data_IF_188381971743
#
_entry.id   IF_188381971743
#
_cell.length_a   1.000
_cell.length_b   1.000
_cell.length_c   1.000
_cell.angle_alpha   90.00
_cell.angle_beta   90.00
_cell.angle_gamma   90.00
#
_symmetry.space_group_name_H-M   'P 1'
#
loop_
_entity.id
_entity.type
_entity.pdbx_description
1 polymer ?
#
# COMPACT_ATOMS: atom_id res chain seq x y z
N UNK A 1 18.01 -3.15 10.24
CA UNK A 1 17.90 -2.23 10.04
C UNK A 1 16.73 -0.89 10.01
N UNK A 2 17.63 0.31 10.91
CA UNK A 2 16.87 1.23 11.22
C UNK A 2 15.92 2.06 10.95
N UNK A 3 14.45 1.80 11.00
CA UNK A 3 13.43 2.57 10.18
C UNK A 3 13.37 4.15 10.57
N UNK A 4 14.15 4.76 11.27
CA UNK A 4 14.37 6.12 11.78
C UNK A 4 15.09 6.69 10.64
N UNK A 5 16.01 6.23 9.50
CA UNK A 5 16.77 6.19 8.62
C UNK A 5 15.61 6.46 7.79
N UNK A 6 14.59 5.92 7.29
CA UNK A 6 13.58 6.58 6.24
C UNK A 6 13.08 7.29 6.40
N UNK A 7 12.77 7.82 5.08
CA UNK A 7 11.87 8.92 5.24
C UNK A 7 10.44 8.82 5.44
N UNK A 8 9.74 9.18 6.41
CA UNK A 8 8.37 9.27 6.47
C UNK A 8 7.17 10.16 5.83
N UNK A 9 6.19 9.27 5.56
CA UNK A 9 5.36 10.65 4.25
C UNK A 9 4.73 10.75 5.59
N UNK A 10 3.91 12.60 4.99
CA UNK A 10 3.34 12.98 6.03
C UNK A 10 1.92 12.95 5.44
N UNK A 11 0.62 13.18 6.62
CA UNK A 11 -0.61 13.30 6.97
C UNK A 11 -0.83 14.27 5.66
N UNK A 12 -1.97 14.18 5.05
CA UNK A 12 -2.63 14.95 4.04
C UNK A 12 -4.02 14.88 4.88
N UNK A 13 -5.11 15.88 4.71
CA UNK A 13 -6.35 15.53 4.57
C UNK A 13 -7.01 14.38 4.64
N UNK A 14 -7.00 14.21 3.19
CA UNK A 14 -7.47 12.91 2.11
C UNK A 14 -6.81 11.67 2.47
N UNK A 15 -5.69 11.62 3.40
CA UNK A 15 -4.88 10.34 3.57
C UNK A 15 -4.62 10.41 4.61
N UNK A 16 -5.12 10.80 5.97
CA UNK A 16 -4.96 10.99 7.32
C UNK A 16 -5.42 9.93 7.75
N UNK A 17 -6.91 9.13 7.50
CA UNK A 17 -7.33 8.06 7.86
C UNK A 17 -7.00 7.10 8.00
N UNK A 18 -5.79 6.62 6.50
CA UNK A 18 -4.95 5.84 5.93
C UNK A 18 -3.98 5.64 7.40
N UNK A 19 -3.49 6.62 7.58
CA UNK A 19 -1.97 6.97 8.47
C UNK A 19 -2.70 6.41 9.73
N UNK A 20 -3.96 6.78 10.19
CA UNK A 20 -4.16 6.37 11.29
C UNK A 20 -4.73 5.37 11.92
N UNK A 21 -4.93 4.77 10.56
CA UNK A 21 -5.04 3.35 10.57
C UNK A 21 -3.95 2.37 10.60
N UNK A 22 -2.63 2.78 9.89
CA UNK A 22 -1.45 1.56 10.39
C UNK A 22 -1.05 2.22 11.14
N UNK A 23 -1.40 3.03 12.17
CA UNK A 23 -1.02 3.30 13.45
C UNK A 23 -1.39 2.26 14.68
N UNK A 24 -2.58 1.73 14.27
CA UNK A 24 -3.65 0.67 14.88
C UNK A 24 -3.62 -0.53 14.54
N UNK A 25 -2.11 -0.56 13.56
CA UNK A 25 -1.83 -2.19 12.87
C UNK A 25 -3.26 -2.24 11.77
N UNK A 26 -3.88 -1.29 11.30
CA UNK A 26 -4.87 -1.71 10.43
C UNK A 26 -4.67 -0.69 9.16
N UNK A 27 -5.22 -1.61 7.71
CA UNK A 27 -4.96 -1.32 6.30
C UNK A 27 -6.09 -0.66 5.86
N UNK A 28 -6.67 0.58 5.86
CA UNK A 28 -7.90 1.10 5.43
C UNK A 28 -8.20 1.76 3.96
N UNK A 29 -8.93 1.01 3.43
CA UNK A 29 -9.30 1.72 2.17
C UNK A 29 -10.28 2.35 2.24
N UNK A 30 -11.13 2.97 0.69
CA UNK A 30 -11.79 4.13 0.41
C UNK A 30 -12.80 2.99 -0.50
N UNK A 31 -14.05 2.78 -0.17
CA UNK A 31 -14.86 2.16 -1.02
C UNK A 31 -16.05 3.45 -1.73
N UNK A 32 -16.58 3.24 -2.54
CA UNK A 32 -17.68 4.20 -3.57
C UNK A 32 -19.27 3.61 -2.90
N UNK A 33 -19.67 4.37 -2.57
CA UNK A 33 -20.94 3.55 -1.72
C UNK A 33 -21.47 3.17 -3.04
N UNK A 34 -21.74 4.19 -3.97
CA UNK A 34 -22.54 4.10 -5.26
C UNK A 34 -22.05 3.15 -6.43
N UNK A 35 -21.06 2.64 -6.62
CA UNK A 35 -20.35 1.88 -7.48
C UNK A 35 -20.33 0.42 -6.84
N UNK A 36 -19.67 0.25 -5.41
CA UNK A 36 -19.13 -0.80 -4.66
C UNK A 36 -17.42 -0.65 -4.82
N UNK A 37 -16.91 0.17 -5.44
CA UNK A 37 -15.51 0.03 -6.17
C UNK A 37 -14.88 0.18 -4.86
N UNK A 38 -13.88 -0.72 -4.55
CA UNK A 38 -12.66 -0.41 -3.31
C UNK A 38 -11.50 0.22 -4.36
N UNK A 39 -11.17 1.22 -4.01
CA UNK A 39 -9.73 2.03 -4.65
C UNK A 39 -8.61 2.12 -3.68
N UNK A 40 -7.64 2.57 -3.97
CA UNK A 40 -6.02 3.17 -3.14
C UNK A 40 -4.96 3.68 -4.80
N UNK A 41 -5.05 5.03 -4.32
CA UNK A 41 -4.56 5.53 -3.05
C UNK A 41 -5.76 6.37 -2.57
N UNK A 42 -5.79 6.76 -1.34
CA UNK A 42 -7.12 8.06 -0.91
C UNK A 42 -7.07 8.78 -1.46
N UNK A 43 -8.70 9.27 -2.08
CA UNK A 43 -8.99 10.51 -2.43
C UNK A 43 -10.31 11.04 -2.18
N UNK A 44 -9.83 12.30 -2.32
CA UNK A 44 -11.53 13.04 -1.77
C UNK A 44 -13.14 12.80 -2.93
N UNK A 45 -12.70 12.03 -3.87
CA UNK A 45 -13.89 11.14 -4.81
C UNK A 45 -13.54 9.98 -5.30
N UNK A 46 -14.65 9.52 -5.83
CA UNK A 46 -14.43 8.00 -6.14
C UNK A 46 -13.67 8.65 -7.62
N UNK A 47 -13.06 7.76 -8.02
CA UNK A 47 -12.16 7.89 -9.04
C UNK A 47 -13.06 7.59 -10.32
N UNK A 48 -14.22 6.75 -10.20
CA UNK A 48 -14.42 5.97 -10.93
C UNK A 48 -15.85 6.88 -11.34
N UNK A 49 -17.02 7.10 -9.99
CA UNK A 49 -18.01 7.98 -10.75
C UNK A 49 -17.88 9.72 -10.26
N UNK A 50 -16.83 9.90 -10.04
CA UNK A 50 -16.81 11.22 -9.48
C UNK A 50 -17.46 11.53 -8.24
N UNK A 51 -17.80 10.88 -7.91
CA UNK A 51 -18.88 10.72 -6.42
C UNK A 51 -18.05 11.71 -4.90
N UNK A 52 -19.07 11.79 -4.38
CA UNK A 52 -18.20 12.22 -2.79
C UNK A 52 -18.95 11.38 -2.09
N UNK A 53 -19.71 10.10 -2.36
CA UNK A 53 -20.07 8.94 -1.17
C UNK A 53 -18.72 7.84 -1.12
N UNK A 54 -18.34 8.06 -0.32
CA UNK A 54 -16.97 7.38 -0.04
C UNK A 54 -17.18 7.07 1.43
N UNK A 55 -16.75 5.43 1.89
CA UNK A 55 -17.17 4.74 3.35
C UNK A 55 -15.38 4.55 3.44
N UNK A 56 -14.88 4.45 4.54
CA UNK A 56 -13.84 3.89 4.56
C UNK A 56 -13.82 2.57 5.41
N UNK A 57 -13.23 1.60 4.63
CA UNK A 57 -13.47 0.17 5.05
C UNK A 57 -12.06 -0.11 5.63
N UNK A 58 -12.28 -1.41 6.58
CA UNK A 58 -10.95 -1.84 6.52
C UNK A 58 -10.69 -3.80 5.98
N UNK A 59 -9.59 -3.18 5.34
CA UNK A 59 -9.18 -4.42 4.66
C UNK A 59 -8.64 -5.33 5.54
N UNK A 60 -8.56 -6.77 4.83
CA UNK A 60 -7.72 -8.25 5.71
C UNK A 60 -6.40 -7.91 5.47
N UNK A 61 -5.86 -6.96 5.37
CA UNK A 61 -4.44 -7.45 4.85
C UNK A 61 -3.87 -8.44 4.09
N UNK A 62 -4.51 -9.31 3.50
CA UNK A 62 -4.56 -10.15 2.64
C UNK A 62 -4.48 -9.67 1.42
N UNK A 63 -3.28 -10.20 0.63
CA UNK A 63 -2.64 -9.66 -0.93
C UNK A 63 -2.05 -10.89 -1.48
N UNK A 64 -2.19 -10.54 -2.72
CA UNK A 64 -1.42 -11.55 -3.82
C UNK A 64 0.03 -10.59 -4.58
N UNK A 65 1.25 -11.54 -4.58
CA UNK A 65 2.53 -10.69 -4.89
C UNK A 65 1.86 -10.48 -6.46
N UNK A 66 1.68 -9.39 -7.27
CA UNK A 66 1.41 -9.32 -8.44
C UNK A 66 2.71 -9.37 -9.78
N UNK A 67 3.68 -8.18 -8.97
CA UNK A 67 4.58 -8.36 -9.38
C UNK A 67 6.07 -7.35 -9.08
N UNK A 68 7.21 -7.44 -9.30
CA UNK A 68 8.40 -7.00 -8.40
C UNK A 68 9.45 -6.51 -9.06
N UNK A 69 10.14 -6.03 -8.42
CA UNK A 69 11.70 -5.68 -8.97
C UNK A 69 12.86 -5.57 -7.84
N UNK A 70 14.13 -6.32 -7.59
CA UNK A 70 14.93 -6.05 -6.84
C UNK A 70 15.84 -4.96 -7.00
N UNK A 71 16.02 -3.80 -6.37
CA UNK A 71 16.67 -2.89 -5.86
C UNK A 71 17.89 -3.30 -5.61
N UNK A 72 19.21 -2.57 -6.53
CA UNK A 72 20.61 -3.04 -6.38
C UNK A 72 21.01 -1.29 -6.52
N UNK A 73 20.25 -0.34 -6.50
CA UNK A 73 20.79 1.00 -6.01
C UNK A 73 20.37 1.40 -4.61
N UNK A 74 21.67 2.08 -4.30
CA UNK A 74 21.41 2.57 -2.91
C UNK A 74 20.14 3.89 -2.71
N UNK A 75 18.86 3.76 -1.75
CA UNK A 75 18.05 4.89 -1.77
C UNK A 75 18.12 5.73 -0.01
N UNK A 76 17.93 6.25 0.07
CA UNK A 76 17.95 7.08 1.32
C UNK A 76 16.51 5.88 2.52
N UNK A 77 17.62 5.53 3.69
CA UNK A 77 16.93 4.54 4.40
C UNK A 77 16.85 2.72 3.78
N UNK A 78 17.35 2.78 2.95
CA UNK A 78 16.98 1.78 2.54
C UNK A 78 18.64 0.67 1.61
N UNK A 79 18.67 -0.18 2.40
CA UNK A 79 19.90 -0.80 2.14
C UNK A 79 19.73 -1.86 0.94
N UNK A 80 20.62 -1.96 -0.35
CA UNK A 80 20.39 -2.79 -1.33
C UNK A 80 20.96 -4.21 -1.09
N UNK A 81 20.72 -5.29 -1.75
CA UNK A 81 19.33 -5.40 -2.84
C UNK A 81 18.03 -5.14 -1.35
N UNK A 82 17.12 -4.82 -1.98
CA UNK A 82 16.08 -5.11 -1.86
C UNK A 82 14.46 -4.77 -2.49
N UNK A 83 13.30 -5.60 -2.10
CA UNK A 83 12.29 -5.71 -3.71
C UNK A 83 11.53 -4.38 -3.35
N UNK A 84 11.23 -3.74 -4.44
CA UNK A 84 10.15 -2.92 -4.43
C UNK A 84 8.89 -3.76 -5.28
N UNK A 85 7.42 -4.04 -4.93
CA UNK A 85 6.83 -4.76 -5.35
C UNK A 85 4.85 -4.42 -5.09
N UNK A 86 4.45 -4.56 -6.27
CA UNK A 86 3.18 -4.23 -6.62
C UNK A 86 1.99 -5.93 -6.07
N UNK A 87 1.45 -5.31 -5.04
CA UNK A 87 0.54 -6.51 -4.38
C UNK A 87 -1.33 -6.37 -4.98
N UNK A 88 -1.85 -7.03 -4.97
CA UNK A 88 -3.37 -7.16 -5.44
C UNK A 88 -3.83 -7.79 -3.89
N UNK A 89 -4.74 -6.45 -3.27
CA UNK A 89 -5.30 -6.73 -2.31
C UNK A 89 -6.44 -7.71 -2.59
N UNK A 90 -6.83 -8.25 -1.69
CA UNK A 90 -7.85 -9.12 -1.41
C UNK A 90 -9.13 -8.64 -1.81
N UNK A 91 -9.73 -7.20 -1.44
CA UNK A 91 -10.45 -6.45 -2.00
C UNK A 91 -10.83 -5.92 -3.22
N UNK A 92 -9.57 -5.86 -4.09
CA UNK A 92 -9.22 -5.60 -5.32
C UNK A 92 -8.40 -4.30 -5.87
N UNK A 93 -7.81 -3.66 -4.82
CA UNK A 93 -6.68 -2.71 -5.88
C UNK A 93 -5.36 -3.13 -5.46
N UNK A 94 -4.85 -2.96 -6.58
CA UNK A 94 -3.16 -2.91 -6.26
C UNK A 94 -2.56 -1.86 -5.47
N UNK A 95 -1.43 -2.09 -4.80
CA UNK A 95 -0.24 -1.12 -3.77
C UNK A 95 1.04 -1.60 -3.94
N UNK A 96 1.40 -0.69 -4.02
CA UNK A 96 3.13 -0.60 -3.98
C UNK A 96 3.63 -1.03 -2.54
N UNK A 97 4.83 -1.47 -2.32
CA UNK A 97 5.29 -1.92 -0.88
C UNK A 97 6.58 -2.55 -1.15
N UNK A 98 7.41 -2.86 0.30
CA UNK A 98 8.32 -3.69 0.00
C UNK A 98 7.73 -4.77 0.57
N UNK A 99 8.55 -5.97 -0.05
CA UNK A 99 8.71 -7.24 0.87
C UNK A 99 9.21 -6.94 2.01
N UNK A 100 9.02 -7.35 3.02
CA UNK A 100 9.83 -7.86 4.55
C UNK A 100 10.16 -9.14 4.39
N UNK A 101 10.79 -9.93 5.66
CA UNK A 101 11.33 -10.78 6.37
C UNK A 101 11.06 -12.32 5.36
N UNK A 102 11.81 -12.06 4.07
CA UNK A 102 12.53 -12.65 3.61
C UNK A 102 13.82 -12.53 2.72
N UNK A 103 14.36 -13.64 2.09
CA UNK A 103 15.34 -13.31 1.12
C UNK A 103 14.85 -12.17 0.03
N UNK A 104 15.63 -10.83 -0.08
CA UNK A 104 15.52 -10.00 -1.16
C UNK A 104 16.01 -10.91 -2.44
N UNK A 105 15.32 -11.98 -2.87
CA UNK A 105 15.95 -12.87 -4.44
C UNK A 105 15.05 -12.87 -4.98
N UNK A 106 14.91 -13.29 -6.33
CA UNK A 106 13.68 -13.90 -7.19
C UNK A 106 13.32 -15.18 -6.95
N UNK A 107 14.56 -15.74 -6.49
CA UNK A 107 13.86 -17.11 -5.77
C UNK A 107 12.89 -17.20 -4.76
N UNK A 108 13.09 -16.18 -3.33
CA UNK A 108 11.93 -16.24 -2.54
C UNK A 108 11.05 -15.76 -2.61
N UNK A 109 10.51 -14.68 -3.95
CA UNK A 109 9.89 -14.24 -4.74
C UNK A 109 9.17 -14.91 -5.59
N UNK A 110 7.96 -15.46 -5.27
CA UNK A 110 7.09 -16.41 -6.67
C UNK A 110 5.64 -15.70 -6.81
N UNK A 111 5.71 -15.44 -8.38
CA UNK A 111 4.20 -14.94 -8.48
C UNK A 111 3.15 -15.78 -8.37
#
# INVERSE_FOLDING_TARGET
MDNDQRELPKPTPETQHFWDGTKQGKLRLQKCKSTGEVYFPPRHFCPSSGGTDIEIIEASGRATLHSYVISHLPAPGFTPPYAIAVVKLEEGPKMMCNIVECAQTPEALVL
#
